data_IF_134306138296
#
_entry.id   IF_134306138296
#
_cell.length_a   1.000
_cell.length_b   1.000
_cell.length_c   1.000
_cell.angle_alpha   90.00
_cell.angle_beta   90.00
_cell.angle_gamma   90.00
#
_symmetry.space_group_name_H-M   'P 1'
#
loop_
_entity.id
_entity.type
_entity.pdbx_description
1 polymer ?
#
# COMPACT_ATOMS: atom_id res chain seq x y z
N UNK A 1 -0.71 22.09 6.78
CA UNK A 1 0.35 21.36 5.95
C UNK A 1 -0.26 19.88 6.40
N UNK A 2 -0.30 19.23 4.70
CA UNK A 2 -1.01 17.36 5.29
C UNK A 2 0.83 16.82 5.56
N UNK A 3 0.25 16.02 6.34
CA UNK A 3 1.72 15.05 7.25
C UNK A 3 1.22 13.39 7.09
N UNK A 4 1.80 12.35 6.50
CA UNK A 4 1.56 10.92 6.56
C UNK A 4 2.73 10.06 6.84
N UNK A 5 2.65 9.13 7.47
CA UNK A 5 3.55 8.05 8.20
C UNK A 5 2.80 6.79 7.94
N UNK A 6 4.06 5.81 7.72
CA UNK A 6 3.72 4.74 7.11
C UNK A 6 5.32 4.07 8.02
N UNK A 7 4.34 2.76 8.90
CA UNK A 7 5.54 1.82 9.59
C UNK A 7 4.90 0.56 9.43
N UNK A 8 5.87 -0.55 9.67
CA UNK A 8 4.92 -1.92 9.84
C UNK A 8 5.71 -2.40 11.13
N UNK A 9 4.75 -3.39 11.72
CA UNK A 9 4.75 -3.98 13.00
C UNK A 9 5.06 -5.91 12.67
N UNK A 10 5.44 -6.24 13.49
CA UNK A 10 5.24 -7.85 13.60
C UNK A 10 4.21 -8.10 14.75
N UNK A 11 3.04 -8.69 14.37
CA UNK A 11 1.64 -9.24 15.09
C UNK A 11 2.07 -10.54 15.52
N UNK A 12 1.59 -10.93 16.67
CA UNK A 12 2.03 -11.90 17.66
C UNK A 12 1.46 -13.67 16.62
N UNK A 13 0.50 -13.20 15.67
CA UNK A 13 0.00 -14.33 14.95
C UNK A 13 0.80 -14.71 13.47
N UNK A 14 1.90 -14.27 13.39
CA UNK A 14 2.69 -14.13 12.05
C UNK A 14 1.88 -13.17 10.80
N UNK A 15 1.15 -12.44 10.95
CA UNK A 15 0.74 -11.19 10.19
C UNK A 15 2.02 -10.24 10.12
N UNK A 16 1.57 -9.49 9.50
CA UNK A 16 2.76 -8.03 9.36
C UNK A 16 1.47 -7.06 9.39
N UNK A 17 1.43 -6.10 10.24
CA UNK A 17 0.75 -4.95 10.54
C UNK A 17 1.49 -3.70 9.82
N UNK A 18 0.67 -3.25 8.73
CA UNK A 18 1.13 -1.51 8.12
C UNK A 18 0.09 -0.98 8.70
N UNK A 19 0.42 0.62 9.15
CA UNK A 19 -0.33 1.04 9.97
C UNK A 19 0.46 2.22 8.94
N UNK A 20 -0.87 3.20 8.14
CA UNK A 20 -0.87 4.41 7.49
C UNK A 20 -1.65 5.71 8.24
N UNK A 21 -1.29 6.52 8.40
CA UNK A 21 -1.78 7.77 9.35
C UNK A 21 -1.40 9.09 8.43
N UNK A 22 -3.03 9.85 8.08
CA UNK A 22 -2.79 11.06 7.26
C UNK A 22 -3.28 11.98 8.55
N UNK A 23 -2.83 13.18 8.56
CA UNK A 23 -3.23 14.33 9.29
C UNK A 23 -3.21 15.95 8.71
N UNK A 24 -4.11 16.71 8.63
CA UNK A 24 -4.01 17.65 7.98
C UNK A 24 -4.92 18.59 8.71
N UNK A 25 -5.39 19.86 8.55
CA UNK A 25 -6.04 20.57 9.42
C UNK A 25 -7.45 20.04 9.63
N UNK A 26 -8.26 19.61 8.78
CA UNK A 26 -9.53 18.86 8.95
C UNK A 26 -9.67 17.17 8.59
N UNK A 27 -8.84 16.96 8.74
CA UNK A 27 -8.51 15.20 8.60
C UNK A 27 -7.43 14.54 9.42
N UNK A 28 -7.94 13.55 10.34
CA UNK A 28 -6.65 12.79 11.10
C UNK A 28 -7.56 11.38 10.65
N UNK A 29 -6.93 10.28 10.10
CA UNK A 29 -7.13 9.24 9.41
C UNK A 29 -6.41 8.50 9.80
N UNK A 30 -6.52 7.14 10.43
CA UNK A 30 -5.38 5.96 10.70
C UNK A 30 -6.00 4.69 10.12
N UNK A 31 -5.58 4.24 8.93
CA UNK A 31 -5.42 3.11 8.44
C UNK A 31 -4.43 1.98 8.70
N UNK A 32 -5.25 0.88 9.26
CA UNK A 32 -4.45 -0.22 9.33
C UNK A 32 -4.77 -1.58 8.82
N UNK A 33 -3.59 -2.05 8.15
CA UNK A 33 -3.92 -3.34 7.65
C UNK A 33 -2.73 -4.76 7.52
N UNK A 34 -3.69 -5.67 8.44
CA UNK A 34 -3.16 -7.08 8.59
C UNK A 34 -2.85 -7.99 7.04
N UNK A 35 -1.62 -8.05 6.91
CA UNK A 35 -1.49 -8.65 5.75
C UNK A 35 -0.64 -10.34 6.31
N UNK A 36 -1.10 -11.54 5.37
CA UNK A 36 -0.05 -12.95 5.69
C UNK A 36 1.09 -12.81 5.08
N UNK A 37 1.91 -14.24 5.38
CA UNK A 37 3.08 -14.06 3.99
C UNK A 37 3.47 -13.94 2.80
N UNK A 38 1.84 -14.22 2.54
CA UNK A 38 1.75 -13.84 1.27
C UNK A 38 1.32 -12.62 0.65
N UNK A 39 1.47 -11.46 1.58
CA UNK A 39 0.80 -10.27 1.34
C UNK A 39 -0.60 -9.81 1.34
N UNK A 40 -1.73 -11.03 1.14
CA UNK A 40 -3.32 -11.22 1.35
C UNK A 40 -3.44 -10.28 2.86
N UNK A 41 -4.43 -9.60 2.20
CA UNK A 41 -5.34 -8.56 3.46
C UNK A 41 -5.99 -9.53 4.40
N UNK A 42 -5.99 -9.48 5.59
CA UNK A 42 -6.50 -10.61 6.47
C UNK A 42 -7.45 -9.66 6.79
N UNK A 43 -6.97 -8.01 7.48
CA UNK A 43 -8.10 -7.49 7.88
C UNK A 43 -7.20 -6.02 7.45
N UNK A 44 -8.27 -5.28 7.57
CA UNK A 44 -8.62 -3.77 7.61
C UNK A 44 -9.37 -3.35 8.62
N UNK A 45 -8.82 -1.83 9.26
CA UNK A 45 -9.62 -1.14 9.57
C UNK A 45 -9.19 0.33 9.55
N UNK A 46 -10.30 1.09 9.50
CA UNK A 46 -10.10 2.40 9.25
C UNK A 46 -10.68 3.08 10.25
N UNK A 47 -9.82 4.30 10.74
CA UNK A 47 -10.32 5.01 11.89
C UNK A 47 -10.17 6.35 11.52
N UNK A 48 -11.39 7.22 11.52
CA UNK A 48 -11.38 8.45 11.22
C UNK A 48 -12.01 9.09 12.49
N UNK A 49 -10.51 9.79 13.08
CA UNK A 49 -10.38 10.44 14.05
C UNK A 49 -10.92 12.08 14.06
N UNK A 50 -10.78 12.65 12.84
CA UNK A 50 -11.24 13.94 12.97
C UNK A 50 -11.38 14.12 11.47
N UNK A 51 -12.49 14.62 10.57
CA UNK A 51 -13.12 14.51 9.55
C UNK A 51 -14.21 15.62 9.79
N UNK A 52 -14.49 16.28 8.21
CA UNK A 52 -15.79 17.27 8.08
C UNK A 52 -17.02 16.99 8.40
N UNK A 53 -17.39 15.37 7.26
CA UNK A 53 -18.65 15.10 7.23
C UNK A 53 -18.53 13.83 8.08
N UNK A 54 -20.32 13.71 8.22
CA UNK A 54 -20.19 13.03 9.27
C UNK A 54 -20.60 11.44 8.57
N UNK A 55 -20.31 11.49 7.06
CA UNK A 55 -20.43 10.44 6.28
C UNK A 55 -19.56 9.73 5.84
N UNK A 56 -17.84 10.83 5.94
CA UNK A 56 -16.73 10.00 5.76
C UNK A 56 -16.26 8.64 6.30
N UNK A 57 -16.56 8.60 7.69
CA UNK A 57 -16.41 7.20 8.04
C UNK A 57 -17.23 5.79 7.06
N UNK A 58 -18.32 6.14 6.68
CA UNK A 58 -18.89 5.49 5.63
C UNK A 58 -18.57 4.12 4.78
N UNK A 59 -17.18 4.87 4.41
CA UNK A 59 -16.33 4.11 3.60
C UNK A 59 -15.67 3.40 3.79
N UNK A 60 -15.83 2.97 5.18
CA UNK A 60 -14.75 1.89 6.07
C UNK A 60 -15.53 0.45 5.35
N UNK A 61 -17.04 0.46 5.26
CA UNK A 61 -17.93 -0.19 5.07
C UNK A 61 -17.44 -1.49 3.48
N UNK A 62 -16.61 -0.55 2.40
CA UNK A 62 -16.36 -0.71 1.54
C UNK A 62 -14.69 -1.25 1.18
N UNK A 63 -13.90 -1.45 2.50
CA UNK A 63 -13.01 -1.59 2.74
C UNK A 63 -13.06 -3.60 2.35
N UNK A 64 -13.75 -4.00 3.79
CA UNK A 64 -13.83 -5.47 3.25
C UNK A 64 -13.94 -6.54 2.42
N UNK A 65 -14.14 -5.46 0.90
CA UNK A 65 -14.06 -6.16 -0.38
C UNK A 65 -12.42 -6.44 -0.62
N UNK A 66 -11.68 -5.70 -0.18
CA UNK A 66 -9.80 -6.38 -0.41
C UNK A 66 -9.67 -7.58 1.09
N UNK A 67 -10.23 -7.73 1.49
CA UNK A 67 -9.55 -8.94 2.11
C UNK A 67 -9.68 -10.02 1.24
N UNK A 68 -8.73 -10.95 1.45
CA UNK A 68 -8.31 -11.99 0.70
C UNK A 68 -7.25 -11.33 -0.56
N UNK A 69 -7.07 -10.50 -0.90
CA UNK A 69 -6.23 -9.71 -1.98
C UNK A 69 -4.73 -9.37 -1.76
N UNK A 70 -4.20 -9.82 -2.40
CA UNK A 70 -3.20 -9.26 -2.36
C UNK A 70 -2.56 -8.11 -2.57
N UNK A 71 -1.91 -7.30 -1.34
CA UNK A 71 -1.49 -6.30 -1.59
C UNK A 71 0.00 -5.99 -2.99
N UNK A 72 0.01 -7.44 -3.42
CA UNK A 72 0.54 -7.22 -4.63
C UNK A 72 0.34 -6.96 -6.14
N UNK A 73 -1.34 -7.88 -6.22
CA UNK A 73 -1.84 -8.05 -7.18
C UNK A 73 -1.31 -6.69 -8.16
N UNK A 74 -1.96 -7.49 -9.60
CA UNK A 74 -0.45 -6.38 -10.42
C UNK A 74 -2.02 -5.41 -11.09
N UNK A 75 -3.37 -6.08 -10.75
CA UNK A 75 -4.10 -4.79 -10.47
C UNK A 75 -4.80 -4.01 -9.62
N UNK A 76 -3.98 -3.97 -8.36
CA UNK A 76 -4.65 -3.68 -7.19
C UNK A 76 -4.58 -2.07 -7.33
N UNK A 77 -4.20 -1.57 -7.84
CA UNK A 77 -4.96 -0.25 -8.13
C UNK A 77 -6.15 0.42 -8.69
N UNK A 78 -6.29 -0.99 -9.59
CA UNK A 78 -8.19 -0.99 -10.13
C UNK A 78 -9.09 -1.30 -9.04
N UNK A 79 -8.71 -2.08 -8.45
CA UNK A 79 -9.34 -2.85 -7.47
C UNK A 79 -9.34 -1.59 -6.43
N UNK A 80 -8.85 -1.02 -6.07
CA UNK A 80 -8.99 0.25 -4.93
C UNK A 80 -9.97 0.97 -5.69
N UNK A 81 -9.96 1.13 -6.90
CA UNK A 81 -10.71 2.27 -6.81
C UNK A 81 -12.45 1.74 -7.60
N UNK A 82 -11.99 0.38 -7.74
CA UNK A 82 -13.28 -0.20 -7.85
C UNK A 82 -13.69 -0.11 -5.87
N UNK A 83 -13.32 -0.50 -5.26
CA UNK A 83 -13.86 -0.57 -4.06
C UNK A 83 -13.97 0.64 -3.09
N UNK A 84 -13.44 1.48 -3.16
CA UNK A 84 -13.50 3.22 -2.68
C UNK A 84 -13.19 4.28 -3.23
N UNK A 85 -13.15 4.04 -4.67
CA UNK A 85 -13.16 5.34 -5.64
C UNK A 85 -14.37 5.59 -5.87
N UNK A 86 -14.55 7.21 -6.49
CA UNK A 86 -16.14 7.79 -6.51
C UNK A 86 -16.79 7.85 -5.12
N UNK A 87 -17.87 7.83 -5.36
CA UNK A 87 -19.06 8.39 -4.19
C UNK A 87 -19.16 6.95 -3.49
N UNK A 88 -17.96 5.76 -4.16
CA UNK A 88 -17.74 5.05 -3.06
C UNK A 88 -17.16 5.21 -1.68
N UNK A 89 -16.09 5.98 -1.92
CA UNK A 89 -15.38 6.31 -0.84
C UNK A 89 -14.81 8.03 -0.39
N UNK A 90 -13.89 7.76 0.02
CA UNK A 90 -13.18 9.19 0.36
C UNK A 90 -12.15 9.27 -0.34
N UNK A 91 -11.89 10.26 -1.08
CA UNK A 91 -10.56 10.47 -1.88
C UNK A 91 -8.82 10.22 -1.05
N UNK A 92 -9.13 10.83 0.25
CA UNK A 92 -8.26 10.82 1.39
C UNK A 92 -7.75 9.27 1.74
N UNK A 93 -8.90 8.45 1.85
CA UNK A 93 -8.56 7.06 2.12
C UNK A 93 -7.86 6.42 0.75
N UNK A 94 -8.58 6.63 -0.04
CA UNK A 94 -8.11 5.73 -1.30
C UNK A 94 -6.53 6.29 -1.85
N UNK A 95 -6.12 7.86 -1.72
CA UNK A 95 -4.66 7.90 -1.46
C UNK A 95 -3.51 7.34 -0.69
N UNK A 96 -4.19 7.10 0.84
CA UNK A 96 -3.53 6.67 1.44
C UNK A 96 -3.70 4.97 1.29
N UNK A 97 -4.67 4.21 0.87
CA UNK A 97 -4.42 3.14 0.74
C UNK A 97 -3.53 2.71 -0.57
N UNK A 98 -3.76 3.42 -1.49
CA UNK A 98 -2.35 3.56 -2.90
C UNK A 98 -1.04 3.82 -1.93
N UNK A 99 -1.02 4.55 -1.60
CA UNK A 99 0.51 4.57 -0.61
C UNK A 99 0.53 3.88 0.24
N UNK A 100 0.19 3.11 1.02
CA UNK A 100 0.87 2.26 1.96
C UNK A 100 1.24 0.72 1.16
N UNK A 101 0.24 0.79 0.15
CA UNK A 101 0.92 -0.74 -1.26
C UNK A 101 2.55 -0.04 -1.46
N UNK A 102 2.18 0.93 -1.50
CA UNK A 102 3.57 1.39 -2.27
C UNK A 102 5.14 1.17 -1.27
N UNK A 103 4.60 1.77 0.24
CA UNK A 103 5.41 1.52 1.42
C UNK A 103 5.62 0.00 1.56
N UNK A 104 4.68 -0.82 1.39
CA UNK A 104 4.75 -2.21 1.44
C UNK A 104 5.39 -3.30 0.31
N UNK A 105 5.40 -2.27 -0.49
CA UNK A 105 6.13 -3.32 -1.65
C UNK A 105 7.52 -2.37 -1.38
N UNK A 106 7.67 -1.62 -1.18
CA UNK A 106 9.45 -1.65 -0.68
C UNK A 106 10.07 -2.27 0.34
N UNK A 107 9.24 -2.55 1.41
CA UNK A 107 9.62 -3.56 2.07
C UNK A 107 9.80 -5.06 2.46
N UNK A 108 8.73 -5.33 1.04
CA UNK A 108 8.91 -6.65 0.97
C UNK A 108 9.34 -6.85 -0.47
N UNK A 109 10.28 -6.68 -1.04
CA UNK A 109 10.98 -6.52 -2.70
C UNK A 109 11.66 -7.91 -1.91
N UNK A 110 11.80 -9.29 -1.64
CA UNK A 110 12.61 -9.83 -1.34
C UNK A 110 13.84 -9.89 -1.96
N UNK A 111 14.36 -8.67 -2.78
CA UNK A 111 15.58 -8.54 -3.36
C UNK A 111 15.54 -6.73 -4.25
N UNK A 112 16.27 -5.90 -3.67
CA UNK A 112 16.63 -4.96 -4.78
C UNK A 112 16.94 -5.39 -5.83
N UNK A 113 16.65 -4.75 -6.77
CA UNK A 113 17.09 -5.29 -8.68
C UNK A 113 18.57 -5.31 -8.70
N UNK A 114 18.52 -6.99 -9.33
CA UNK A 114 20.25 -7.33 -8.82
C UNK A 114 21.10 -6.30 -10.08
N UNK A 115 22.38 -6.42 -9.86
CA UNK A 115 23.41 -5.97 -10.58
C UNK A 115 22.88 -5.78 -12.60
N UNK A 116 21.93 -6.27 -13.22
CA UNK A 116 21.70 -6.44 -14.13
C UNK A 116 20.31 -5.58 -14.07
N UNK A 117 19.77 -5.25 -13.27
CA UNK A 117 18.68 -4.45 -12.76
C UNK A 117 17.57 -5.11 -13.23
N UNK A 118 17.37 -6.46 -13.08
CA UNK A 118 15.98 -7.68 -12.64
C UNK A 118 15.92 -7.73 -11.64
N UNK A 119 14.43 -7.61 -11.18
CA UNK A 119 14.08 -7.84 -10.12
C UNK A 119 13.09 -8.59 -10.42
N UNK A 120 12.46 -9.63 -9.40
CA UNK A 120 11.85 -10.53 -9.75
C UNK A 120 10.39 -10.65 -8.26
N UNK A 121 9.29 -10.23 -8.17
CA UNK A 121 8.35 -10.55 -7.16
C UNK A 121 7.50 -11.93 -7.41
N UNK A 122 8.46 -12.87 -6.37
CA UNK A 122 7.64 -14.08 -6.46
C UNK A 122 6.57 -14.47 -6.38
N UNK A 123 5.91 -13.68 -5.15
CA UNK A 123 3.89 -13.28 -4.92
C UNK A 123 3.43 -13.43 -6.09
N UNK A 124 3.86 -12.68 -6.86
CA UNK A 124 3.06 -12.60 -8.20
C UNK A 124 3.10 -13.42 -9.44
N UNK A 125 4.44 -13.79 -9.69
CA UNK A 125 5.48 -14.86 -11.16
C UNK A 125 5.62 -13.74 -12.05
N UNK A 126 5.72 -12.57 -10.80
CA UNK A 126 6.29 -11.03 -12.04
C UNK A 126 7.60 -10.94 -12.15
N UNK A 127 8.36 -11.33 -13.27
CA UNK A 127 9.78 -10.99 -13.93
C UNK A 127 10.05 -9.54 -14.58
N UNK A 128 10.71 -9.03 -14.42
CA UNK A 128 10.76 -7.67 -15.22
C UNK A 128 12.16 -7.37 -15.35
N UNK A 129 12.59 -6.53 -15.75
CA UNK A 129 13.93 -5.66 -16.29
C UNK A 129 13.83 -4.10 -15.60
N UNK A 130 14.36 -3.56 -14.54
CA UNK A 130 14.03 -2.37 -14.22
C UNK A 130 15.65 -1.61 -14.26
N UNK A 131 16.12 -1.29 -15.34
CA UNK A 131 17.38 -0.47 -15.82
C UNK A 131 17.93 0.94 -14.81
N UNK A 132 17.98 0.62 -13.77
CA UNK A 132 18.38 1.24 -13.14
C UNK A 132 19.99 2.29 -14.07
N UNK A 133 19.28 3.91 -14.33
CA UNK A 133 20.14 4.52 -14.90
C UNK A 133 21.47 5.23 -14.62
N UNK A 134 21.62 5.12 -12.71
CA UNK A 134 23.02 5.40 -12.45
C UNK A 134 24.26 4.39 -12.62
N UNK A 135 23.32 2.96 -12.97
CA UNK A 135 24.42 1.96 -12.78
C UNK A 135 24.60 1.33 -14.75
N UNK A 136 23.48 2.25 -15.29
CA UNK A 136 23.91 2.35 -16.84
C UNK A 136 25.02 2.93 -16.81
N UNK A 137 25.34 4.35 -16.49
CA UNK A 137 26.47 5.60 -16.79
C UNK A 137 27.30 5.20 -16.17
N UNK A 138 27.87 4.00 -14.98
CA UNK A 138 29.21 3.44 -14.56
C UNK A 138 29.60 2.90 -15.67
N UNK A 139 28.97 2.54 -16.98
CA UNK A 139 29.68 1.46 -17.78
C UNK A 139 30.08 2.01 -19.08
N UNK A 140 30.17 3.36 -19.02
CA UNK A 140 30.29 4.27 -20.54
C UNK A 140 31.27 5.11 -20.22
N UNK A 141 31.62 4.87 -19.07
CA UNK A 141 33.16 5.64 -18.94
C UNK A 141 34.41 4.56 -19.27
N UNK A 142 34.67 4.39 -20.81
CA UNK A 142 35.73 3.41 -21.18
C UNK A 142 35.86 4.53 -22.22
#
# INVERSE_FOLDING_TARGET
>A
MRTKKFWIEDSEAGFKKITAEMEDENHHISLQIWIDSKCRIEKIELKMIRHPEKNCPECAKNLNQLIGISLQHPYFRRLLLKTVGGERGCFHVLELLHEAQDYTRAFFWEATPDKKGQYKISGLEQEQKVRCLAYCQAKKAV
#
